data_IF_112671106820
#
_entry.id   IF_112671106820
#
_cell.length_a   1.000
_cell.length_b   1.000
_cell.length_c   1.000
_cell.angle_alpha   90.00
_cell.angle_beta   90.00
_cell.angle_gamma   90.00
#
_symmetry.space_group_name_H-M   'P 1'
#
loop_
_entity.id
_entity.type
_entity.pdbx_description
1 polymer ?
#
# COMPACT_ATOMS: atom_id res chain seq x y z
N UNK A 1 -34.98 25.17 3.97
CA UNK A 1 -34.24 23.82 4.43
C UNK A 1 -33.58 22.94 3.28
N UNK A 2 -34.20 22.97 2.04
CA UNK A 2 -33.77 22.07 0.71
C UNK A 2 -32.30 22.80 0.58
N UNK A 3 -31.86 24.01 0.90
CA UNK A 3 -30.67 24.04 0.33
C UNK A 3 -28.98 23.74 1.12
N UNK A 4 -29.12 23.45 2.53
CA UNK A 4 -28.46 22.58 3.29
C UNK A 4 -28.44 21.32 2.79
N UNK A 5 -29.71 20.70 2.69
CA UNK A 5 -29.13 18.84 2.37
C UNK A 5 -28.52 19.07 1.26
N UNK A 6 -28.95 19.46 0.09
CA UNK A 6 -28.14 19.41 -1.46
C UNK A 6 -26.65 20.25 -1.31
N UNK A 7 -26.26 20.86 -0.25
CA UNK A 7 -24.57 21.02 0.17
C UNK A 7 -23.73 19.78 0.72
N UNK A 8 -24.57 19.47 2.03
CA UNK A 8 -23.80 18.24 2.89
C UNK A 8 -23.77 16.94 1.45
N UNK A 9 -24.90 16.79 1.04
CA UNK A 9 -24.95 15.53 0.17
C UNK A 9 -23.70 15.73 -1.17
N UNK A 10 -23.73 17.01 -1.45
CA UNK A 10 -21.89 17.44 -2.74
C UNK A 10 -20.80 17.32 -1.73
N UNK A 11 -20.92 17.92 -0.55
CA UNK A 11 -20.12 17.40 0.23
C UNK A 11 -19.39 16.33 0.16
N UNK A 12 -20.45 15.73 0.98
CA UNK A 12 -20.16 13.96 1.10
C UNK A 12 -19.65 13.15 -0.50
N UNK A 13 -20.34 13.74 -1.69
CA UNK A 13 -20.00 13.33 -2.46
C UNK A 13 -18.69 13.27 -3.03
N UNK A 14 -18.29 14.32 -2.48
CA UNK A 14 -16.49 14.89 -2.94
C UNK A 14 -15.37 14.09 -1.91
N UNK A 15 -16.02 14.40 -0.92
CA UNK A 15 -15.05 13.56 0.07
C UNK A 15 -14.88 11.63 -0.56
N UNK A 16 -15.95 11.09 -0.57
CA UNK A 16 -16.10 10.00 -1.10
C UNK A 16 -15.13 9.48 -2.38
N UNK A 17 -14.72 10.76 -3.16
CA UNK A 17 -13.59 10.69 -4.00
C UNK A 17 -12.08 10.80 -3.83
N UNK A 18 -12.19 11.43 -3.14
CA UNK A 18 -10.64 11.87 -2.41
C UNK A 18 -10.50 10.45 -2.03
N UNK A 19 -11.54 9.86 -0.72
CA UNK A 19 -11.03 8.71 -0.51
C UNK A 19 -10.71 7.80 -1.20
N UNK A 20 -11.55 7.47 -2.38
CA UNK A 20 -10.96 6.49 -3.27
C UNK A 20 -9.34 6.93 -3.88
N UNK A 21 -9.49 8.09 -4.07
CA UNK A 21 -8.30 8.28 -5.12
C UNK A 21 -6.87 7.79 -4.53
N UNK A 22 -7.14 8.21 -2.83
CA UNK A 22 -5.96 7.58 -2.06
C UNK A 22 -5.92 6.51 -2.01
N UNK A 23 -7.03 5.79 -1.45
CA UNK A 23 -6.70 3.93 -1.62
C UNK A 23 -6.40 3.36 -3.39
N UNK A 24 -6.42 4.34 -4.27
CA UNK A 24 -6.22 3.84 -5.07
C UNK A 24 -4.31 4.34 -5.37
N UNK A 25 -4.11 4.99 -4.62
CA UNK A 25 -2.57 5.46 -4.87
C UNK A 25 -1.63 4.44 -3.98
N UNK A 26 -2.23 4.76 -2.89
CA UNK A 26 -1.91 3.27 -1.88
C UNK A 26 -2.29 2.54 -2.20
N UNK A 27 -2.81 1.26 -3.13
CA UNK A 27 -2.54 0.31 -3.78
C UNK A 27 -1.71 0.11 -4.63
N UNK A 28 -1.60 1.15 -5.38
CA UNK A 28 -0.13 1.00 -6.56
C UNK A 28 0.76 1.35 -6.19
N UNK A 29 1.26 2.08 -4.78
CA UNK A 29 2.45 2.44 -4.32
C UNK A 29 2.63 0.99 -3.76
N UNK A 30 1.98 -0.15 -2.82
CA UNK A 30 2.06 -0.88 -2.43
C UNK A 30 2.40 -1.77 -3.56
N UNK A 31 1.53 -1.92 -4.75
CA UNK A 31 2.16 -3.38 -5.79
C UNK A 31 3.16 -3.29 -6.12
N UNK A 32 3.65 -2.01 -5.97
CA UNK A 32 4.87 -1.70 -7.15
C UNK A 32 6.18 -2.86 -6.08
N UNK A 33 6.31 -3.02 -4.97
CA UNK A 33 7.16 -3.94 -3.91
C UNK A 33 7.26 -5.15 -5.08
N UNK A 34 6.50 -5.66 -5.63
CA UNK A 34 7.49 -7.00 -6.95
C UNK A 34 8.21 -6.10 -7.80
N UNK A 35 7.75 -5.31 -8.31
CA UNK A 35 8.76 -4.44 -9.29
C UNK A 35 10.08 -4.03 -8.73
N UNK A 36 10.12 -3.38 -7.93
CA UNK A 36 10.73 -2.73 -6.80
C UNK A 36 12.57 -4.13 -6.67
N UNK A 37 11.33 -5.14 -6.11
CA UNK A 37 12.11 -6.72 -5.73
C UNK A 37 12.69 -7.33 -6.81
N UNK A 38 12.38 -6.65 -8.06
CA UNK A 38 12.84 -7.35 -9.12
C UNK A 38 14.19 -6.70 -9.42
N UNK A 39 13.71 -5.39 -9.14
CA UNK A 39 14.89 -4.27 -9.89
C UNK A 39 16.21 -4.64 -8.94
N UNK A 40 15.87 -5.03 -7.44
CA UNK A 40 16.59 -4.79 -6.46
C UNK A 40 17.68 -6.34 -7.11
N UNK A 41 17.44 -7.66 -7.38
CA UNK A 41 17.30 -8.81 -7.57
C UNK A 41 18.55 -8.46 -8.97
N UNK A 42 18.06 -7.81 -9.40
CA UNK A 42 18.72 -7.75 -10.67
C UNK A 42 20.49 -7.85 -10.94
N UNK A 43 21.09 -6.84 -10.08
CA UNK A 43 22.33 -6.34 -10.16
C UNK A 43 22.98 -7.85 -9.49
N UNK A 44 22.32 -8.78 -8.90
CA UNK A 44 23.00 -10.06 -8.33
C UNK A 44 23.50 -11.29 -9.38
N UNK A 45 22.48 -10.71 -10.61
CA UNK A 45 22.63 -11.71 -12.02
C UNK A 45 23.60 -11.04 -12.79
N UNK A 46 23.46 -9.75 -12.71
CA UNK A 46 24.81 -8.97 -13.38
C UNK A 46 25.93 -9.67 -13.40
N UNK A 47 26.70 -9.78 -14.43
CA UNK A 47 28.13 -9.82 -14.80
C UNK A 47 29.06 -8.50 -13.91
N UNK A 48 29.34 -8.58 -13.24
CA UNK A 48 30.31 -7.42 -12.37
C UNK A 48 30.77 -6.65 -13.44
N UNK A 49 31.46 -7.56 -14.29
CA UNK A 49 32.24 -6.60 -15.42
C UNK A 49 31.42 -5.55 -16.35
N UNK A 50 30.25 -5.66 -16.17
CA UNK A 50 29.27 -4.74 -16.65
C UNK A 50 28.38 -4.14 -15.84
N UNK A 51 28.95 -4.19 -14.66
CA UNK A 51 27.58 -3.26 -13.64
C UNK A 51 28.37 -1.76 -13.71
N UNK A 52 27.46 -0.50 -14.22
CA UNK A 52 27.73 0.23 -14.13
C UNK A 52 27.76 1.44 -12.63
N UNK A 53 27.64 2.28 -12.53
CA UNK A 53 27.34 3.16 -11.31
C UNK A 53 26.10 3.50 -11.42
N UNK A 54 25.48 4.00 -12.88
CA UNK A 54 23.83 4.19 -12.47
C UNK A 54 22.76 2.79 -12.29
N UNK A 55 22.90 1.69 -12.31
CA UNK A 55 23.15 0.30 -11.88
C UNK A 55 23.00 0.32 -10.62
N UNK A 56 23.91 0.85 -10.08
CA UNK A 56 23.97 0.88 -8.43
C UNK A 56 23.01 1.73 -7.62
N UNK A 57 23.51 2.79 -8.55
CA UNK A 57 22.32 3.84 -8.01
C UNK A 57 20.45 3.13 -8.33
N UNK A 58 20.28 2.95 -9.22
CA UNK A 58 19.07 2.17 -9.46
C UNK A 58 18.51 0.76 -8.34
N UNK A 59 19.41 0.10 -8.06
CA UNK A 59 19.11 -0.89 -7.09
C UNK A 59 19.42 -0.45 -5.79
N UNK A 60 20.22 0.72 -5.25
CA UNK A 60 20.26 1.57 -3.90
C UNK A 60 18.86 1.94 -3.81
N UNK A 61 18.25 2.67 -4.86
CA UNK A 61 17.10 3.44 -4.87
C UNK A 61 15.52 2.10 -4.61
N UNK A 62 15.82 0.80 -4.97
CA UNK A 62 15.12 -0.40 -4.99
C UNK A 62 15.11 -0.73 -3.81
N UNK A 63 16.18 -0.77 -3.21
CA UNK A 63 16.31 -0.93 -1.31
C UNK A 63 15.64 -0.39 -0.84
N UNK A 64 15.93 1.05 -1.54
CA UNK A 64 15.26 2.46 -0.32
C UNK A 64 13.63 1.99 -0.09
N UNK A 65 13.39 1.67 -1.55
CA UNK A 65 11.83 1.80 -2.06
C UNK A 65 11.00 0.65 -1.31
N UNK A 66 11.57 -0.43 -0.95
CA UNK A 66 11.53 -1.79 -0.49
C UNK A 66 11.32 -1.38 1.09
N UNK A 67 12.49 -1.00 1.54
CA UNK A 67 12.79 -0.61 3.02
C UNK A 67 11.15 0.28 3.52
N UNK A 68 10.76 1.34 2.67
CA UNK A 68 9.66 2.78 3.09
C UNK A 68 8.28 1.37 2.71
N UNK A 69 7.89 0.55 2.02
CA UNK A 69 6.87 -0.31 1.83
C UNK A 69 6.74 -0.89 3.38
N UNK A 70 8.24 -1.77 3.70
CA UNK A 70 8.15 -2.19 4.72
C UNK A 70 7.92 -1.54 6.04
N UNK A 71 8.21 -0.52 6.17
CA UNK A 71 8.49 0.77 7.29
C UNK A 71 6.97 1.11 7.83
N UNK A 72 6.10 0.92 6.21
CA UNK A 72 5.15 1.74 6.64
C UNK A 72 3.95 0.71 6.86
N UNK A 73 4.25 -0.90 6.27
CA UNK A 73 3.29 -2.19 7.01
C UNK A 73 3.75 -2.11 8.51
N UNK A 74 4.66 -1.99 8.95
CA UNK A 74 5.27 -1.93 10.45
C UNK A 74 4.41 -1.58 10.75
N UNK A 75 3.99 0.12 10.55
CA UNK A 75 3.68 1.22 11.36
C UNK A 75 2.14 0.73 11.19
N UNK A 76 1.39 0.42 10.10
CA UNK A 76 0.35 -0.34 9.95
C UNK A 76 0.11 -1.74 11.44
N UNK A 77 1.13 -2.55 11.23
CA UNK A 77 0.64 -3.53 12.21
C UNK A 77 1.10 -3.22 13.75
N UNK A 78 1.52 -2.13 13.87
CA UNK A 78 1.72 -1.91 15.46
C UNK A 78 0.74 -1.08 16.06
N UNK A 79 -0.39 -0.29 15.11
CA UNK A 79 -1.31 0.52 15.30
C UNK A 79 -2.71 -0.88 15.03
N UNK A 80 -2.71 -1.66 14.27
CA UNK A 80 -3.75 -2.44 13.97
C UNK A 80 -2.89 -3.66 13.65
N UNK A 81 -2.27 -4.74 13.89
CA UNK A 81 -1.85 -6.24 13.86
C UNK A 81 -2.52 -6.65 12.56
N UNK A 82 -4.16 -6.99 12.53
CA UNK A 82 -4.84 -7.20 11.19
C UNK A 82 -4.83 -6.93 10.24
N UNK A 83 -4.91 -5.59 10.57
CA UNK A 83 -4.62 -4.83 9.47
C UNK A 83 -3.47 -4.78 8.49
N UNK A 84 -2.69 -4.55 9.20
CA UNK A 84 -1.21 -4.59 8.70
C UNK A 84 -0.96 -5.96 8.03
N UNK A 85 -1.33 -7.24 8.71
CA UNK A 85 -1.09 -8.54 7.97
C UNK A 85 -2.14 -8.45 6.48
N UNK A 86 -3.15 -7.85 6.68
CA UNK A 86 -4.40 -8.06 5.44
C UNK A 86 -3.15 -7.02 4.55
N UNK A 87 -2.54 -5.79 4.68
CA UNK A 87 -2.00 -5.27 3.71
C UNK A 87 -0.95 -5.85 3.09
N UNK A 88 -0.54 -6.76 4.08
CA UNK A 88 1.09 -7.55 3.58
C UNK A 88 0.34 -8.57 2.49
N UNK A 89 -0.23 -9.25 3.44
CA UNK A 89 -0.62 -10.31 2.42
C UNK A 89 -1.67 -9.90 1.23
N UNK A 90 -2.47 -9.01 1.16
CA UNK A 90 -2.94 -8.24 -0.61
C UNK A 90 -2.08 -7.88 -1.55
N UNK A 91 -1.15 -6.92 -0.93
CA UNK A 91 -0.50 -5.99 -1.79
C UNK A 91 1.26 -5.82 -1.95
N UNK A 92 1.78 -7.20 -0.75
CA UNK A 92 3.07 -7.32 -1.12
C UNK A 92 3.18 -8.80 -1.23
N UNK A 93 2.63 -9.66 -0.92
CA UNK A 93 2.31 -11.05 -1.58
C UNK A 93 1.70 -11.31 -2.47
N UNK A 94 0.58 -10.82 -2.57
CA UNK A 94 -0.50 -10.76 -3.74
C UNK A 94 -1.35 -11.81 -3.53
N UNK A 95 -1.54 -11.98 -2.35
CA UNK A 95 -2.57 -12.94 -1.60
C UNK A 95 -4.43 -12.66 -2.45
N UNK A 96 -4.91 -13.40 -2.72
CA UNK A 96 -6.61 -13.06 -2.76
C UNK A 96 -6.94 -12.71 -1.51
N UNK A 97 -8.64 -12.61 -1.65
CA UNK A 97 -9.30 -12.17 -0.54
C UNK A 97 -9.30 -14.28 0.01
N UNK A 98 -9.61 -14.94 -0.13
CA UNK A 98 -9.70 -16.28 0.22
C UNK A 98 -8.39 -16.39 0.96
N UNK A 99 -7.63 -16.65 0.31
CA UNK A 99 -6.13 -16.58 0.87
C UNK A 99 -5.62 -15.91 2.06
N UNK A 100 -5.90 -14.75 1.91
CA UNK A 100 -5.43 -14.04 2.85
C UNK A 100 -6.61 -14.25 3.90
N UNK A 101 -7.75 -14.55 4.12
CA UNK A 101 -8.47 -15.20 4.88
C UNK A 101 -8.09 -16.44 5.94
N UNK A 102 -7.54 -17.31 5.09
CA UNK A 102 -6.95 -18.48 5.14
C UNK A 102 -5.26 -18.44 6.18
N UNK A 103 -4.43 -17.46 5.40
CA UNK A 103 -3.76 -17.38 6.26
C UNK A 103 -3.57 -16.42 7.58
N UNK A 104 -4.56 -15.52 7.89
CA UNK A 104 -4.92 -14.96 8.70
C UNK A 104 -5.79 -15.74 9.90
N UNK A 105 -6.31 -16.69 9.38
CA UNK A 105 -6.75 -17.71 10.27
C UNK A 105 -5.85 -19.17 10.94
N UNK A 106 -4.94 -18.70 9.94
CA UNK A 106 -3.64 -19.98 10.27
C UNK A 106 -2.56 -18.81 11.55
N UNK A 107 -2.70 -17.36 11.66
CA UNK A 107 -2.52 -16.77 12.72
C UNK A 107 -3.27 -16.39 14.01
N UNK A 108 -4.51 -17.44 13.92
CA UNK A 108 -6.16 -17.14 15.02
C UNK A 108 -6.30 -16.11 15.08
N UNK A 109 -6.33 -15.61 13.71
CA UNK A 109 -7.43 -14.24 13.26
C UNK A 109 -8.44 -14.86 12.44
N UNK A 110 -9.77 -14.90 13.04
CA UNK A 110 -11.02 -15.37 12.30
C UNK A 110 -11.78 -14.35 12.24
N UNK A 111 -11.62 -13.48 10.93
CA UNK A 111 -12.66 -12.56 10.35
C UNK A 111 -13.37 -12.83 9.48
N UNK A 112 -14.35 -11.97 8.84
CA UNK A 112 -15.42 -12.01 7.90
C UNK A 112 -15.16 -11.37 6.68
N UNK A 113 -15.16 -11.52 5.33
CA UNK A 113 -14.84 -11.23 4.65
C UNK A 113 -14.82 -9.66 4.55
N UNK A 114 -16.01 -9.14 4.99
CA UNK A 114 -16.59 -7.59 4.96
C UNK A 114 -16.05 -7.50 5.92
N UNK A 115 -15.51 -7.69 6.60
CA UNK A 115 -14.36 -7.31 7.93
C UNK A 115 -13.16 -6.83 7.50
N UNK A 116 -12.55 -8.09 6.45
CA UNK A 116 -11.29 -7.63 5.97
C UNK A 116 -11.47 -6.61 4.93
N UNK A 117 -12.49 -6.56 4.41
CA UNK A 117 -12.56 -5.50 3.16
C UNK A 117 -13.14 -4.17 3.66
N UNK A 118 -13.73 -3.78 5.11
CA UNK A 118 -13.50 -2.54 6.15
C UNK A 118 -11.87 -2.24 6.40
N UNK A 119 -11.41 -3.46 7.41
CA UNK A 119 -9.92 -3.00 7.49
C UNK A 119 -9.21 -2.51 6.32
N UNK A 120 -9.30 -3.70 5.33
CA UNK A 120 -8.71 -3.11 4.04
C UNK A 120 -8.57 -2.03 3.69
N UNK A 121 -9.90 -1.13 3.68
CA UNK A 121 -10.05 0.23 3.46
C UNK A 121 -9.44 1.18 4.24
N UNK A 122 -9.86 1.31 5.55
CA UNK A 122 -8.89 1.78 6.10
C UNK A 122 -7.39 1.86 6.68
N UNK A 123 -7.10 0.40 7.00
CA UNK A 123 -5.67 0.34 6.32
C UNK A 123 -4.99 1.07 5.26
N UNK A 124 -5.57 1.37 4.06
CA UNK A 124 -5.09 1.60 2.96
C UNK A 124 -5.34 3.29 2.93
N UNK A 125 -6.16 3.89 3.41
CA UNK A 125 -6.34 5.29 3.81
C UNK A 125 -4.85 5.85 5.02
N UNK A 126 -4.50 5.18 5.89
CA UNK A 126 -2.83 5.01 6.76
C UNK A 126 -2.25 4.93 6.22
N UNK A 127 -2.06 3.58 5.18
CA UNK A 127 -1.05 3.66 4.01
C UNK A 127 -0.83 4.83 3.44
N UNK A 128 -1.82 5.29 2.62
CA UNK A 128 -1.82 6.81 1.81
C UNK A 128 -1.18 7.75 2.69
N UNK A 129 -1.76 8.46 3.82
CA UNK A 129 -1.17 9.18 4.93
C UNK A 129 0.61 8.71 5.11
N UNK A 130 0.76 7.91 4.88
CA UNK A 130 2.12 7.62 5.38
C UNK A 130 3.29 7.60 4.25
N UNK A 131 2.89 7.44 3.22
CA UNK A 131 3.83 7.63 1.76
C UNK A 131 4.30 8.72 1.69
N UNK A 132 6.13 8.77 1.51
CA UNK A 132 6.77 9.53 1.33
C UNK A 132 6.11 10.23 0.50
N UNK A 133 6.77 12.20 0.53
CA UNK A 133 5.95 13.14 -0.28
C UNK A 133 4.76 13.27 -0.96
N UNK A 134 3.88 12.96 -0.19
CA UNK A 134 2.34 13.40 -0.22
C UNK A 134 2.59 15.05 -0.13
N UNK A 135 3.48 15.66 0.17
CA UNK A 135 3.29 17.44 -0.04
C UNK A 135 3.46 17.49 -1.10
N UNK A 136 3.95 17.13 -2.41
CA UNK A 136 4.61 17.01 -3.64
C UNK A 136 2.51 16.95 -4.41
N UNK A 137 2.28 18.23 -4.94
CA UNK A 137 1.36 18.62 -5.30
C UNK A 137 0.95 17.68 -6.61
N UNK A 138 -0.45 17.02 -6.30
CA UNK A 138 -0.99 16.44 -7.53
C UNK A 138 -0.52 18.09 -8.78
N UNK A 139 0.45 17.71 -9.15
CA UNK A 139 0.23 18.82 -10.23
C UNK A 139 -0.47 17.92 -11.42
N UNK A 140 -1.61 19.17 -11.73
CA UNK A 140 -2.40 19.03 -12.63
C UNK A 140 -1.67 18.88 -13.99
#
# INVERSE_FOLDING_TARGET
>A
MARKQKLLSQSIGHLRVIEQEAVKIAKTYLKQNHDYSLIAKRISFMNANYITAKDNDIHAMALYELKERANIIDKIKKHDLTSGLIIEYRFIKSCSVNRTLEQLQQQGMKISERTLQRKQHEALLLVYSLIPDKDTKLIK
#
